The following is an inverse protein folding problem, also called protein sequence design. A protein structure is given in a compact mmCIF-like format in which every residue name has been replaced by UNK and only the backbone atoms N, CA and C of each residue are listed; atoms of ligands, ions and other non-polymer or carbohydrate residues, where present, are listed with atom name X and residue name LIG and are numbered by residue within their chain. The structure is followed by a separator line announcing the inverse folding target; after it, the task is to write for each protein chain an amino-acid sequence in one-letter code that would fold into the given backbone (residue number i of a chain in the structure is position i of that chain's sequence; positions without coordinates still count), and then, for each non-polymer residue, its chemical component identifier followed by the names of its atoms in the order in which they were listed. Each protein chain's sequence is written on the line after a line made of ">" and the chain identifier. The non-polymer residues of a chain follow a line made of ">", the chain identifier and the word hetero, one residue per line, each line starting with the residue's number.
data_IF_191856318527
#
_entry.id   IF_191856318527
#
_cell.length_a   1.000
_cell.length_b   1.000
_cell.length_c   1.000
_cell.angle_alpha   90.00
_cell.angle_beta   90.00
_cell.angle_gamma   90.00
#
_symmetry.space_group_name_H-M   'P 1'
#
loop_
_entity.id
_entity.type
_entity.pdbx_description
1 polymer ?
#
# COMPACT_ATOMS: atom_id res chain seq x y z
N UNK A 1 -9.48 -13.02 -1.82
CA UNK A 1 -8.24 -12.83 -2.42
C UNK A 1 -7.48 -13.57 -3.09
N UNK A 2 -6.50 -13.72 -3.49
CA UNK A 2 -5.48 -14.70 -4.06
C UNK A 2 -4.57 -14.61 -3.48
N UNK A 3 -4.34 -14.69 -2.17
CA UNK A 3 -2.91 -14.43 -1.62
C UNK A 3 -1.25 -14.88 -2.26
N UNK A 4 -1.45 -15.70 -3.27
CA UNK A 4 -0.32 -16.38 -3.61
C UNK A 4 -0.12 -15.64 -4.85
N UNK A 5 -0.69 -14.89 -5.22
CA UNK A 5 -0.78 -14.00 -6.76
C UNK A 5 -1.22 -12.89 -6.58
N UNK A 6 -0.86 -12.02 -5.47
CA UNK A 6 -1.69 -10.47 -5.28
C UNK A 6 -0.17 -9.34 -6.61
N UNK A 7 0.62 -9.87 -6.79
CA UNK A 7 1.11 -8.80 -7.99
C UNK A 7 1.53 -7.48 -7.32
N UNK A 8 1.78 -7.57 -6.11
CA UNK A 8 1.61 -5.95 -5.09
C UNK A 8 2.47 -5.20 -5.46
N UNK A 9 4.28 -5.75 -6.05
CA UNK A 9 4.89 -4.23 -6.58
C UNK A 9 4.69 -4.15 -8.34
N UNK A 10 3.40 -4.46 -8.76
CA UNK A 10 2.59 -3.88 -9.81
C UNK A 10 1.09 -2.80 -9.61
N UNK A 11 0.67 -3.35 -8.18
CA UNK A 11 -0.18 -2.66 -7.66
C UNK A 11 -0.51 -1.85 -6.56
N UNK A 12 -1.55 -1.46 -6.24
CA UNK A 12 -1.53 -0.49 -5.30
C UNK A 12 -3.00 -0.70 -4.10
N UNK A 13 -2.98 -1.01 -2.71
CA UNK A 13 -4.01 -0.64 -1.98
C UNK A 13 -5.60 -0.53 -2.73
N UNK A 14 -5.42 0.71 -3.63
CA UNK A 14 -6.73 1.16 -4.57
C UNK A 14 -7.29 0.29 -5.38
N UNK A 15 -6.28 -1.06 -6.12
CA UNK A 15 -6.63 -2.48 -6.61
C UNK A 15 -7.59 -3.33 -5.72
N UNK A 16 -7.35 -3.36 -4.38
CA UNK A 16 -8.37 -4.18 -3.46
C UNK A 16 -9.47 -3.43 -2.83
N UNK A 17 -9.69 -2.33 -3.06
CA UNK A 17 -10.57 -1.42 -2.92
C UNK A 17 -11.09 -0.10 -2.95
N UNK A 18 -12.36 0.55 -3.01
CA UNK A 18 -13.12 1.43 -3.18
C UNK A 18 -14.00 2.31 -2.18
N UNK A 19 -13.33 1.34 -0.91
CA UNK A 19 -14.55 1.97 0.12
C UNK A 19 -13.62 3.15 0.67
N UNK A 20 -14.53 4.11 0.59
CA UNK A 20 -14.26 5.99 0.70
C UNK A 20 -13.61 6.26 2.24
N UNK A 21 -13.98 4.88 3.43
CA UNK A 21 -13.38 4.86 4.49
C UNK A 21 -12.09 4.34 5.02
N UNK A 22 -11.77 2.88 3.82
CA UNK A 22 -10.57 3.12 3.90
C UNK A 22 -9.96 4.02 2.86
N UNK A 23 -10.07 4.55 1.96
CA UNK A 23 -9.43 5.45 1.11
C UNK A 23 -9.29 7.25 2.14
N UNK A 24 -10.33 6.97 2.99
CA UNK A 24 -9.87 8.61 4.08
C UNK A 24 -8.95 7.96 4.70
N UNK A 25 -9.22 7.06 5.75
CA UNK A 25 -8.06 6.48 6.64
C UNK A 25 -6.41 6.43 6.35
N UNK A 26 -6.02 5.96 4.85
CA UNK A 26 -5.16 5.88 4.21
C UNK A 26 -4.83 6.93 3.76
N UNK A 27 -5.24 7.37 2.75
CA UNK A 27 -5.06 8.43 1.90
C UNK A 27 -4.93 10.45 2.76
N UNK A 28 -6.01 10.05 3.82
CA UNK A 28 -6.67 11.35 4.50
C UNK A 28 -7.29 12.12 3.45
N UNK A 29 -7.87 11.24 2.26
CA UNK A 29 -9.21 11.63 2.18
C UNK A 29 -9.13 10.39 0.75
N UNK A 30 -10.48 10.75 0.19
CA UNK A 30 -10.78 9.51 -1.32
C UNK A 30 -11.01 10.78 -2.37
N UNK A 31 -10.96 12.06 -2.41
CA UNK A 31 -11.22 12.59 -3.67
C UNK A 31 -10.14 12.31 -4.89
N UNK A 32 -10.68 12.73 -6.14
CA UNK A 32 -10.12 12.29 -7.54
C UNK A 32 -8.15 12.88 -7.61
N UNK A 33 -8.59 14.34 -6.73
CA UNK A 33 -7.07 14.41 -6.74
C UNK A 33 -6.04 13.79 -5.59
N UNK A 34 -6.73 13.17 -4.75
CA UNK A 34 -5.85 12.52 -3.68
C UNK A 34 -5.34 11.41 -3.81
N UNK A 35 -6.20 10.69 -4.56
CA UNK A 35 -6.09 9.21 -5.45
C UNK A 35 -4.86 9.53 -6.73
N UNK A 36 -4.87 10.32 -7.55
CA UNK A 36 -3.66 10.68 -8.59
C UNK A 36 -2.47 10.93 -7.57
N UNK A 37 -2.36 12.27 -6.76
CA UNK A 37 -1.33 12.53 -5.70
C UNK A 37 -0.92 11.10 -5.15
N UNK A 38 -1.55 9.96 -4.62
CA UNK A 38 -0.83 8.95 -4.54
C UNK A 38 -0.40 7.93 -5.68
N UNK A 39 -0.90 7.99 -6.31
CA UNK A 39 -0.59 6.91 -7.25
C UNK A 39 1.00 7.71 -8.20
N UNK A 40 0.82 9.28 -8.09
CA UNK A 40 2.30 9.86 -8.10
C UNK A 40 3.51 9.53 -7.89
N UNK A 41 2.85 9.91 -6.22
CA UNK A 41 3.87 8.77 -5.06
C UNK A 41 4.38 7.77 -5.17
N UNK A 42 3.77 6.76 -5.86
CA UNK A 42 4.28 5.54 -6.74
C UNK A 42 5.19 5.49 -7.66
N UNK A 43 5.43 6.35 -8.82
CA UNK A 43 6.05 6.65 -9.62
C UNK A 43 7.47 5.80 -9.21
N UNK A 44 7.93 4.86 -10.46
CA UNK A 44 9.18 4.71 -10.36
C UNK A 44 10.08 5.51 -10.55
N UNK A 45 10.14 6.63 -10.78
CA UNK A 45 10.91 7.72 -10.56
C UNK A 45 11.65 8.36 -9.29
N UNK A 46 10.83 8.30 -8.52
CA UNK A 46 10.66 7.62 -7.13
C UNK A 46 11.48 7.24 -6.27
N UNK A 47 11.76 6.06 -6.75
CA UNK A 47 12.53 5.20 -6.40
C UNK A 47 13.62 5.70 -5.32
N UNK A 48 14.26 4.90 -4.35
CA UNK A 48 13.05 3.51 -3.21
C UNK A 48 11.95 4.11 -2.60
N UNK A 49 11.74 5.47 -2.30
CA UNK A 49 10.52 6.15 -1.90
C UNK A 49 9.31 5.80 -2.17
N UNK A 50 9.00 5.52 -3.85
CA UNK A 50 8.02 4.64 -4.18
C UNK A 50 7.45 3.57 -3.69
N UNK A 51 8.25 2.49 -3.72
CA UNK A 51 8.23 1.22 -3.08
C UNK A 51 7.39 1.39 -1.80
N UNK A 52 8.74 2.09 -0.90
CA UNK A 52 8.69 2.38 0.51
C UNK A 52 7.09 2.42 0.83
N UNK A 53 6.49 3.88 0.36
CA UNK A 53 4.98 4.45 0.15
C UNK A 53 3.82 2.96 0.29
N UNK A 54 4.21 2.55 -1.08
CA UNK A 54 3.63 1.16 -1.17
C UNK A 54 3.61 0.06 -0.51
N UNK A 55 4.81 -0.07 0.64
CA UNK A 55 4.56 -1.04 1.42
C UNK A 55 3.72 -0.42 2.56
N UNK A 56 3.62 0.48 3.12
CA UNK A 56 3.88 1.18 4.07
C UNK A 56 2.03 1.50 4.10
N UNK A 57 1.37 1.80 3.18
CA UNK A 57 -0.32 2.00 2.67
C UNK A 57 -0.56 0.41 2.10
N UNK A 58 -0.29 -0.26 1.68
CA UNK A 58 -0.72 -1.58 1.80
C UNK A 58 -0.75 -2.31 2.94
N UNK A 59 0.16 -2.11 4.10
CA UNK A 59 -0.02 -2.70 5.40
C UNK A 59 -0.74 -2.08 6.25
N UNK A 60 -0.52 -0.76 6.21
CA UNK A 60 -2.24 -0.15 6.61
C UNK A 60 -3.53 -0.63 6.23
N UNK A 61 -3.37 -0.67 4.63
CA UNK A 61 -4.84 -1.07 4.33
C UNK A 61 -5.31 -2.65 5.22
N UNK A 62 -4.12 -3.62 5.34
CA UNK A 62 -3.96 -4.95 5.92
C UNK A 62 -4.71 -4.79 7.10
N UNK A 63 -4.33 -4.19 7.70
CA UNK A 63 -4.08 -3.38 9.49
C UNK A 63 -5.61 -3.04 9.35
N UNK A 64 -5.66 -2.06 8.61
CA UNK A 64 -7.34 -1.66 8.73
C UNK A 64 -8.49 -2.44 8.60
N UNK A 65 -8.13 -3.23 7.61
CA UNK A 65 -9.13 -4.76 7.18
C UNK A 65 -9.34 -5.91 8.08
N UNK A 66 -8.75 -5.76 9.37
CA UNK A 66 -8.02 -6.95 9.91
C UNK A 66 -7.24 -8.21 9.37
N UNK A 67 -7.06 -7.97 7.91
CA UNK A 67 -6.15 -8.85 7.38
C UNK A 67 -5.44 -9.47 7.24
N UNK A 68 -4.84 -10.50 8.59
CA UNK A 68 -3.86 -10.80 9.21
C UNK A 68 -3.31 -12.12 7.36
N UNK A 69 -3.68 -12.26 7.02
CA UNK A 69 -3.06 -13.27 5.67
C UNK A 69 -2.52 -11.81 4.48
N UNK A 70 -3.39 -10.91 4.28
CA UNK A 70 -2.45 -10.04 3.85
C UNK A 70 -1.46 -9.59 3.97
N UNK A 71 -1.51 -9.14 4.75
CA UNK A 71 -0.28 -8.67 5.70
C UNK A 71 1.38 -9.20 5.93
N UNK A 72 0.89 -10.60 5.95
CA UNK A 72 1.69 -11.64 6.01
C UNK A 72 2.10 -11.42 4.62
N UNK A 73 1.74 -11.67 3.61
CA UNK A 73 1.78 -11.53 2.21
C UNK A 73 2.78 -10.69 1.55
N UNK A 74 1.98 -9.54 2.57
CA UNK A 74 3.00 -8.10 2.55
C UNK A 74 4.42 -7.71 3.01
N UNK A 75 4.28 -8.42 4.15
CA UNK A 75 5.87 -8.51 4.72
C UNK A 75 6.65 -9.24 4.29
N UNK A 76 6.25 -10.84 3.26
CA UNK A 76 7.18 -11.49 2.98
C UNK A 76 7.63 -10.74 1.40
N UNK A 77 6.49 -9.82 0.27
CA UNK A 77 7.30 -9.59 -0.62
C UNK A 77 7.86 -8.37 -0.32
N UNK A 78 7.56 -6.88 0.26
CA UNK A 78 8.04 -5.74 1.11
C UNK A 78 8.93 -5.51 2.51
N UNK A 79 9.27 -6.85 3.21
CA UNK A 79 9.59 -7.05 4.52
C UNK A 79 10.62 -5.87 4.38
N UNK A 80 11.39 -5.70 3.71
CA UNK A 80 13.25 -4.62 3.80
C UNK A 80 12.55 -3.52 3.33
N UNK A 81 11.80 -2.94 2.20
CA UNK A 81 11.04 -1.77 2.28
C UNK A 81 10.49 -0.91 3.30
N UNK A 82 9.65 -2.40 4.19
CA UNK A 82 8.38 -1.91 5.55
C UNK A 82 9.94 -1.17 6.21
N UNK A 83 10.69 -2.22 7.05
CA UNK A 83 11.54 -1.72 7.71
C UNK A 83 12.57 -1.29 7.63
N UNK A 84 13.16 -0.70 6.35
CA UNK A 84 13.87 0.28 5.91
C UNK A 84 13.28 1.65 6.34
N UNK A 85 11.78 1.72 6.14
CA UNK A 85 11.11 3.34 6.47
C UNK A 85 11.52 3.60 8.24
N UNK A 86 11.16 2.38 9.44
CA UNK A 86 11.23 2.16 10.45
C UNK A 86 12.66 2.42 11.05
N UNK A 87 13.77 1.49 10.41
CA UNK A 87 14.94 1.51 10.58
C UNK A 87 15.91 2.58 10.36
N UNK A 88 15.85 4.16 10.90
CA UNK A 88 16.67 5.27 11.09
C UNK A 88 17.87 5.02 11.23
#
# INVERSE_FOLDING_TARGET
>A
MDYGNLQLRSKSFLDFTTDPAVLDEILGGHSKADKEDFMQSLSPDNAPMSEQNRAITFMAFAEFCEDRQLAAAIEAEFGDEYRAVFNE
#
